data_IF_492392044954
#
_entry.id   IF_492392044954
#
_cell.length_a   1.000
_cell.length_b   1.000
_cell.length_c   1.000
_cell.angle_alpha   90.00
_cell.angle_beta   90.00
_cell.angle_gamma   90.00
#
_symmetry.space_group_name_H-M   'P 1'
#
loop_
_entity.id
_entity.type
_entity.pdbx_description
1 polymer ?
#
# COMPACT_ATOMS: atom_id res chain seq x y z
N UNK A 1 -14.12 -17.82 -12.97
CA UNK A 1 -13.77 -17.31 -11.98
C UNK A 1 -12.27 -17.43 -12.10
N UNK A 2 -11.68 -15.96 -11.53
CA UNK A 2 -10.03 -16.11 -11.59
C UNK A 2 -9.53 -16.95 -9.87
N UNK A 3 -8.65 -17.78 -9.86
CA UNK A 3 -8.14 -18.76 -8.91
C UNK A 3 -7.65 -17.88 -7.87
N UNK A 4 -8.21 -17.99 -6.72
CA UNK A 4 -7.53 -17.15 -5.81
C UNK A 4 -6.43 -16.69 -5.66
N UNK A 5 -5.66 -16.31 -5.05
CA UNK A 5 -4.01 -15.47 -4.88
C UNK A 5 -4.08 -15.58 -3.25
N UNK A 6 -2.80 -15.80 -2.54
CA UNK A 6 -2.08 -15.28 -1.65
C UNK A 6 -1.92 -14.28 -1.65
N UNK A 7 -1.88 -14.05 -0.26
CA UNK A 7 -1.30 -12.77 0.50
C UNK A 7 0.07 -12.37 -0.24
N UNK A 8 1.14 -13.35 -0.29
CA UNK A 8 2.30 -13.28 -0.25
C UNK A 8 2.86 -13.16 -1.75
N UNK A 9 1.76 -13.56 -3.00
CA UNK A 9 2.02 -13.31 -4.25
C UNK A 9 2.22 -12.30 -4.89
N UNK A 10 1.11 -11.22 -3.91
CA UNK A 10 1.48 -9.59 -4.41
C UNK A 10 2.40 -9.38 -3.71
N UNK A 11 3.20 -9.48 -2.65
CA UNK A 11 4.26 -8.71 -1.65
C UNK A 11 5.23 -7.31 -2.72
N UNK A 12 5.28 -6.99 -2.54
CA UNK A 12 6.10 -6.00 -3.56
C UNK A 12 6.82 -4.87 -2.20
N UNK A 13 8.29 -4.72 -2.69
CA UNK A 13 9.12 -4.05 -2.21
C UNK A 13 10.16 -2.83 -2.86
N UNK A 14 10.39 -2.07 -2.30
CA UNK A 14 10.88 -0.62 -2.81
C UNK A 14 12.08 -0.27 -1.67
N UNK A 15 13.15 -0.57 -2.11
CA UNK A 15 14.29 0.65 -1.11
C UNK A 15 14.95 1.80 -1.55
N UNK A 16 14.66 3.16 -0.92
CA UNK A 16 14.87 4.33 -1.68
C UNK A 16 16.11 4.68 -0.34
N UNK A 17 17.01 5.24 -1.03
CA UNK A 17 18.38 5.60 -0.02
C UNK A 17 17.56 7.40 -0.44
N UNK A 18 17.42 8.00 0.79
CA UNK A 18 16.74 9.66 0.87
C UNK A 18 17.89 10.34 0.40
N UNK A 19 17.93 11.04 -0.69
CA UNK A 19 18.66 12.14 -1.42
C UNK A 19 18.20 13.21 -0.91
N UNK A 20 18.96 14.47 -1.39
CA UNK A 20 18.87 15.67 -0.82
C UNK A 20 17.53 16.88 -1.74
N UNK A 21 16.94 15.72 -2.49
CA UNK A 21 15.50 16.39 -3.30
C UNK A 21 14.85 15.61 -2.74
N UNK A 22 14.75 14.61 -2.09
CA UNK A 22 13.92 14.15 -1.25
C UNK A 22 13.43 14.73 -0.07
N UNK A 23 14.03 16.04 0.56
CA UNK A 23 14.14 16.41 1.68
C UNK A 23 13.13 18.33 1.72
N UNK A 24 12.01 18.06 2.85
CA UNK A 24 11.67 19.35 2.92
C UNK A 24 12.56 19.98 3.74
N UNK A 25 11.96 21.56 3.71
CA UNK A 25 13.11 22.90 4.58
C UNK A 25 13.57 22.28 5.97
N UNK A 26 13.11 21.13 6.88
CA UNK A 26 13.66 20.75 8.15
C UNK A 26 14.72 19.73 7.98
N UNK A 27 15.20 19.56 6.72
CA UNK A 27 16.05 18.27 6.29
C UNK A 27 15.83 16.88 6.76
N UNK A 28 14.09 16.22 6.44
CA UNK A 28 13.68 14.84 6.80
C UNK A 28 13.14 15.07 5.61
N UNK A 29 12.19 13.75 5.29
CA UNK A 29 11.48 13.65 3.84
C UNK A 29 10.49 14.23 4.10
N UNK A 30 10.32 14.65 2.62
CA UNK A 30 8.65 15.04 2.72
C UNK A 30 7.78 14.23 2.64
N UNK A 31 7.17 13.91 3.20
CA UNK A 31 5.73 13.18 3.51
C UNK A 31 4.98 13.16 1.90
N UNK A 32 4.66 14.01 1.30
CA UNK A 32 4.68 13.77 -0.41
C UNK A 32 5.51 12.61 -1.02
N UNK A 33 6.96 13.22 -0.69
CA UNK A 33 7.34 12.36 -1.38
C UNK A 33 7.09 10.76 -1.02
N UNK A 34 7.37 10.53 0.10
CA UNK A 34 6.63 9.57 1.00
C UNK A 34 5.87 8.69 0.47
N UNK A 35 4.88 9.88 0.55
CA UNK A 35 3.12 9.12 -0.31
C UNK A 35 3.57 8.70 -1.56
N UNK A 36 4.05 9.07 -2.29
CA UNK A 36 4.40 9.26 -3.86
C UNK A 36 5.18 7.66 -3.70
N UNK A 37 6.08 7.26 -2.80
CA UNK A 37 6.73 6.25 -2.52
C UNK A 37 5.84 4.91 -2.89
N UNK A 38 5.11 5.35 -1.37
CA UNK A 38 4.00 4.15 -1.08
C UNK A 38 3.05 3.97 -1.95
N UNK A 39 2.38 4.71 -2.84
CA UNK A 39 1.51 4.92 -3.93
C UNK A 39 2.36 3.81 -5.08
N UNK A 40 3.68 3.92 -5.37
CA UNK A 40 4.10 3.29 -6.03
C UNK A 40 4.35 1.89 -5.57
N UNK A 41 4.44 1.25 -4.64
CA UNK A 41 5.09 -0.21 -4.16
C UNK A 41 3.21 -0.43 -3.58
N UNK A 42 2.40 -0.36 -3.55
CA UNK A 42 1.20 -0.34 -3.40
C UNK A 42 0.54 -0.73 -4.83
N UNK A 43 0.65 -0.02 -6.03
CA UNK A 43 0.45 -0.09 -7.39
C UNK A 43 1.15 -1.60 -7.81
N UNK A 44 2.68 -1.53 -7.27
CA UNK A 44 3.05 -3.23 -7.84
C UNK A 44 2.37 -4.35 -7.36
N UNK A 45 2.33 -4.02 -6.18
CA UNK A 45 1.41 -4.96 -5.66
C UNK A 45 -0.02 -5.07 -6.32
N UNK A 46 -0.77 -4.12 -6.36
CA UNK A 46 -2.22 -4.35 -7.42
C UNK A 46 -1.92 -5.01 -8.47
N UNK A 47 -0.92 -4.54 -9.40
CA UNK A 47 -0.34 -5.19 -10.41
C UNK A 47 -0.19 -6.42 -10.84
N UNK A 48 0.77 -6.93 -9.70
CA UNK A 48 1.14 -8.65 -8.97
C UNK A 48 -0.34 -9.24 -8.91
N UNK A 49 -0.97 -8.83 -8.16
CA UNK A 49 -1.87 -9.77 -7.46
C UNK A 49 -3.25 -9.35 -8.79
N UNK A 50 -3.42 -8.65 -9.57
CA UNK A 50 -4.58 -8.19 -10.30
C UNK A 50 -4.17 -9.03 -12.22
N UNK A 51 -3.21 -9.06 -12.19
CA UNK A 51 -2.47 -8.75 -13.82
C UNK A 51 -3.09 -7.90 -14.42
N UNK A 52 -3.70 -6.59 -14.28
CA UNK A 52 -4.95 -5.87 -14.98
C UNK A 52 -4.25 -4.56 -14.57
N UNK A 53 -4.52 -3.15 -15.29
CA UNK A 53 -4.19 -2.24 -15.02
C UNK A 53 -5.07 -1.58 -14.26
N UNK A 54 -4.67 -0.83 -12.79
CA UNK A 54 -5.06 -0.46 -11.68
C UNK A 54 -5.16 0.97 -11.73
N UNK A 55 -5.78 1.43 -10.61
CA UNK A 55 -6.24 2.96 -10.21
C UNK A 55 -6.49 3.42 -8.81
N UNK A 56 -5.34 4.02 -8.54
CA UNK A 56 -5.37 4.72 -7.45
C UNK A 56 -7.09 5.38 -6.92
N UNK A 57 -7.78 4.67 -6.08
CA UNK A 57 -9.42 5.13 -5.59
C UNK A 57 -9.08 6.04 -4.50
N UNK A 58 -8.77 5.36 -3.76
CA UNK A 58 -8.65 6.17 -2.39
C UNK A 58 -7.05 6.00 -1.10
N UNK A 59 -6.91 6.65 -0.49
CA UNK A 59 -5.84 6.19 0.21
C UNK A 59 -6.70 6.52 1.45
N UNK A 60 -6.60 5.15 2.47
CA UNK A 60 -6.89 5.96 3.60
C UNK A 60 -6.17 6.52 4.85
N UNK A 61 -6.59 5.83 5.89
CA UNK A 61 -5.12 7.13 6.89
C UNK A 61 -3.99 6.54 6.66
N UNK A 62 -2.86 7.44 7.11
CA UNK A 62 -1.93 7.63 6.80
C UNK A 62 -1.34 8.24 7.82
N UNK A 63 -0.50 7.40 8.87
CA UNK A 63 0.33 8.37 9.83
C UNK A 63 1.92 8.34 10.00
N UNK A 64 2.42 9.16 10.30
CA UNK A 64 3.65 9.44 9.77
C UNK A 64 4.51 9.49 11.45
N UNK A 65 4.66 8.58 11.73
CA UNK A 65 5.05 7.88 13.09
C UNK A 65 6.65 8.61 13.57
N UNK A 66 7.14 8.85 12.66
CA UNK A 66 8.49 9.07 12.43
C UNK A 66 9.78 9.77 11.80
N UNK A 67 10.35 10.76 11.16
CA UNK A 67 11.39 11.65 10.58
C UNK A 67 12.34 10.59 10.08
N UNK A 68 12.45 10.68 8.71
CA UNK A 68 13.29 9.53 8.04
C UNK A 68 14.45 11.45 7.12
N UNK A 69 15.46 10.54 7.95
CA UNK A 69 17.11 11.57 7.45
C UNK A 69 17.52 11.62 5.90
N UNK A 70 18.10 12.54 5.54
CA UNK A 70 19.24 12.42 4.58
C UNK A 70 20.21 11.19 4.83
N UNK A 71 20.08 10.43 3.59
CA UNK A 71 20.90 9.21 3.64
C UNK A 71 20.58 7.66 3.84
N UNK A 72 19.77 7.93 5.07
CA UNK A 72 18.97 6.70 5.70
C UNK A 72 18.04 5.68 4.63
N UNK A 73 18.00 4.60 4.57
CA UNK A 73 17.66 3.45 3.68
C UNK A 73 15.85 3.74 3.72
N UNK A 74 14.92 3.88 3.12
CA UNK A 74 13.64 4.23 3.26
C UNK A 74 13.41 2.59 2.81
N UNK A 75 12.77 1.49 3.35
CA UNK A 75 12.44 0.17 3.15
C UNK A 75 10.80 0.32 3.54
N UNK A 76 10.18 0.07 2.06
CA UNK A 76 8.61 0.01 1.99
C UNK A 76 8.14 -1.64 1.42
N UNK A 77 7.33 -2.23 2.08
CA UNK A 77 6.87 -3.33 1.80
C UNK A 77 5.27 -3.04 1.58
N UNK A 78 4.78 -3.51 0.85
CA UNK A 78 2.87 -3.92 0.02
C UNK A 78 2.55 -4.84 0.10
N UNK A 79 1.27 -4.84 0.23
CA UNK A 79 0.35 -6.21 -0.08
C UNK A 79 -0.89 -6.46 -0.38
N UNK A 80 -1.74 -7.44 -0.92
CA UNK A 80 -3.18 -7.15 -1.09
C UNK A 80 -3.30 -8.14 0.45
N UNK A 81 -4.25 -7.75 0.95
CA UNK A 81 -5.06 -8.26 1.70
C UNK A 81 -6.32 -8.01 2.06
N UNK A 82 -6.61 -7.44 0.80
CA UNK A 82 -8.38 -7.56 1.16
C UNK A 82 -8.90 -7.18 -0.31
N UNK A 83 -10.00 -8.20 -1.04
CA UNK A 83 -10.19 -7.80 -2.38
C UNK A 83 -11.69 -7.91 -2.49
N UNK A 84 -12.27 -7.20 -3.23
CA UNK A 84 -14.10 -7.04 -3.21
C UNK A 84 -14.14 -8.02 -4.77
N UNK A 85 -15.22 -7.44 -5.69
CA UNK A 85 -15.50 -7.94 -6.72
C UNK A 85 -14.11 -7.75 -7.70
N UNK A 86 -14.00 -6.12 -7.73
CA UNK A 86 -13.49 -5.46 -8.74
C UNK A 86 -11.93 -3.90 -8.18
N UNK A 87 -12.13 -4.00 -6.74
CA UNK A 87 -11.59 -3.57 -5.73
C UNK A 87 -10.62 -4.19 -4.92
N UNK A 88 -9.48 -3.46 -4.68
CA UNK A 88 -8.76 -4.18 -3.71
C UNK A 88 -8.06 -3.43 -2.37
N UNK A 89 -7.72 -3.31 -1.35
CA UNK A 89 -7.04 -3.15 -0.32
C UNK A 89 -5.57 -3.52 0.11
N UNK A 90 -4.76 -2.59 -0.29
CA UNK A 90 -3.26 -3.09 -0.04
C UNK A 90 -2.85 -1.97 1.35
N UNK A 91 -2.24 -2.92 2.00
CA UNK A 91 -1.62 -2.55 2.98
C UNK A 91 0.06 -2.35 2.52
N UNK A 92 0.50 -0.85 3.03
CA UNK A 92 1.84 -0.37 2.82
C UNK A 92 2.83 -0.36 4.59
N UNK A 93 3.88 -0.59 4.46
CA UNK A 93 4.16 -0.84 5.83
C UNK A 93 5.49 0.02 5.26
N UNK A 94 6.54 1.37 5.80
CA UNK A 94 7.76 2.02 5.11
C UNK A 94 8.00 2.08 6.77
N UNK A 95 9.78 1.64 6.56
CA UNK A 95 10.60 1.79 7.93
C UNK A 95 11.53 2.22 7.36
N UNK A 96 12.48 2.89 8.13
CA UNK A 96 13.67 3.60 7.70
C UNK A 96 14.72 3.12 8.47
N UNK A 97 16.11 3.06 8.05
CA UNK A 97 17.53 2.25 8.66
C UNK A 97 17.62 3.42 8.38
N UNK A 98 19.11 3.66 9.81
CA UNK A 98 20.49 4.26 9.92
C UNK A 98 21.41 3.61 9.37
N UNK A 99 22.09 3.98 8.03
CA UNK A 99 22.94 3.12 7.33
C UNK A 99 24.23 2.56 8.77
N UNK A 100 25.03 3.30 9.36
CA UNK A 100 25.87 2.91 10.19
C UNK A 100 25.71 2.24 11.55
N UNK A 101 24.17 2.42 11.69
CA UNK A 101 23.99 1.60 13.37
C UNK A 101 23.08 0.82 12.84
N UNK A 102 22.21 0.37 11.34
CA UNK A 102 21.35 -0.33 11.25
C UNK A 102 20.17 -0.46 12.06
N UNK A 103 20.25 0.49 12.65
CA UNK A 103 18.87 0.85 13.16
C UNK A 103 17.59 1.04 12.60
N UNK A 104 16.58 0.06 12.92
CA UNK A 104 15.40 0.05 12.01
C UNK A 104 14.22 0.59 12.81
N UNK A 105 13.02 1.61 12.24
CA UNK A 105 12.12 2.17 12.68
C UNK A 105 11.17 2.02 12.21
N UNK A 106 9.61 2.38 12.36
CA UNK A 106 8.79 2.18 12.03
C UNK A 106 8.60 3.78 11.31
N UNK A 107 8.03 4.58 10.12
CA UNK A 107 7.65 5.55 9.74
C UNK A 107 6.21 5.40 9.75
N UNK A 108 5.59 4.33 8.91
CA UNK A 108 4.14 4.89 7.99
C UNK A 108 3.94 3.63 8.12
N UNK A 109 2.75 3.53 8.50
CA UNK A 109 1.45 2.23 7.82
C UNK A 109 1.02 3.04 7.15
N UNK A 110 -0.27 2.41 6.05
CA UNK A 110 -1.03 3.13 4.95
C UNK A 110 -2.04 1.98 4.53
N UNK A 111 -3.15 2.27 3.89
CA UNK A 111 -3.97 1.17 3.66
C UNK A 111 -4.30 2.28 1.80
N UNK A 112 -4.47 1.72 1.06
CA UNK A 112 -4.54 1.70 -0.30
C UNK A 112 -5.59 1.14 -1.01
N UNK A 113 -6.45 1.78 -1.31
CA UNK A 113 -7.64 0.98 -2.37
C UNK A 113 -7.27 1.22 -3.83
N UNK A 114 -7.39 0.45 -4.59
CA UNK A 114 -7.16 0.17 -6.52
C UNK A 114 -8.33 -0.47 -6.77
N UNK A 115 -8.81 0.06 -8.19
CA UNK A 115 -10.12 -0.72 -8.73
C UNK A 115 -9.34 -1.32 -10.33
N UNK A 116 -9.01 -2.25 -10.21
CA UNK A 116 -9.01 -3.00 -12.18
C UNK A 116 -9.75 -2.16 -12.29
N UNK A 117 -9.43 -2.06 -13.95
CA UNK A 117 -10.30 -1.41 -14.97
C UNK A 117 -9.47 -1.74 -16.56
N UNK A 118 -10.79 -1.93 -17.26
CA UNK A 118 -10.21 -2.01 -18.80
C UNK A 118 -9.48 -1.24 -19.34
N UNK A 119 -9.51 -1.53 -20.54
CA UNK A 119 -8.75 -0.52 -21.72
C UNK A 119 -9.78 1.33 -21.88
N UNK A 120 -11.26 0.25 -21.43
CA UNK A 120 -12.07 1.85 -21.23
C UNK A 120 -12.42 2.05 -20.03
N UNK A 121 -11.71 1.86 -19.04
CA UNK A 121 -11.54 2.68 -17.84
C UNK A 121 -12.89 2.29 -17.17
N UNK A 122 -12.65 1.05 -17.49
CA UNK A 122 -14.16 0.38 -16.73
C UNK A 122 -14.13 -0.94 -15.54
N UNK A 123 -14.35 -0.98 -14.44
CA UNK A 123 -14.37 -1.77 -12.93
C UNK A 123 -14.42 -3.65 -13.70
N UNK A 124 -12.90 -4.15 -13.67
CA UNK A 124 -13.06 -5.45 -13.97
C UNK A 124 -12.52 -6.12 -12.70
N UNK A 125 -13.52 -7.80 -12.78
CA UNK A 125 -13.33 -8.65 -12.11
C UNK A 125 -11.66 -8.98 -11.37
N UNK A 126 -11.37 -9.31 -10.09
CA UNK A 126 -9.99 -9.82 -9.96
C UNK A 126 -10.45 -10.91 -9.02
N UNK A 127 -8.91 -11.53 -9.08
CA UNK A 127 -8.63 -12.39 -8.03
C UNK A 127 -9.23 -12.11 -6.57
N UNK A 128 -9.59 -13.23 -6.11
CA UNK A 128 -9.69 -13.38 -4.77
C UNK A 128 -8.88 -13.19 -3.73
N UNK A 129 -8.32 -12.55 -2.44
CA UNK A 129 -7.12 -12.63 -1.78
C UNK A 129 -6.95 -14.31 -0.52
N UNK A 130 -6.23 -14.93 -0.62
CA UNK A 130 -6.25 -16.22 0.32
C UNK A 130 -5.33 -15.84 1.35
N UNK A 131 -5.49 -15.65 2.46
CA UNK A 131 -4.68 -15.18 3.68
C UNK A 131 -4.18 -15.76 4.16
N UNK A 132 -2.70 -15.97 4.68
CA UNK A 132 -1.57 -16.84 5.22
C UNK A 132 -1.85 -16.77 6.63
N UNK A 133 -1.80 -15.44 7.04
CA UNK A 133 -1.50 -15.09 8.62
C UNK A 133 -2.64 -14.45 9.31
N UNK A 134 -2.19 -14.62 10.72
CA UNK A 134 -2.66 -13.78 11.57
C UNK A 134 -3.15 -12.30 11.10
N UNK A 135 -1.96 -11.53 10.95
CA UNK A 135 -1.79 -10.59 10.71
C UNK A 135 -2.92 -9.98 9.40
N UNK A 136 -2.95 -10.62 8.31
CA UNK A 136 -3.76 -10.87 7.19
C UNK A 136 -5.23 -10.96 7.86
N UNK A 137 -5.37 -11.87 8.18
CA UNK A 137 -6.69 -11.94 9.10
C UNK A 137 -6.68 -10.73 9.40
N UNK A 138 -6.51 -10.10 10.52
CA UNK A 138 -6.37 -9.11 11.04
C UNK A 138 -7.28 -7.98 10.63
N UNK A 139 -6.11 -7.45 9.19
CA UNK A 139 -6.25 -6.39 8.36
C UNK A 139 -7.12 -6.87 7.91
N UNK A 140 -7.53 -7.69 7.10
CA UNK A 140 -9.28 -8.20 6.15
C UNK A 140 -10.02 -7.38 6.92
N UNK A 141 -10.63 -8.17 8.01
CA UNK A 141 -11.42 -7.86 8.90
C UNK A 141 -11.39 -5.94 8.61
N UNK A 142 -10.81 -5.41 9.28
CA UNK A 142 -10.65 -4.16 9.19
C UNK A 142 -10.77 -3.67 7.93
N UNK A 143 -10.44 -3.81 7.19
CA UNK A 143 -10.72 -3.51 5.23
C UNK A 143 -12.63 -3.84 4.81
N UNK A 144 -12.67 -4.70 5.52
CA UNK A 144 -13.70 -5.34 5.21
C UNK A 144 -14.98 -4.07 5.51
N UNK A 145 -14.98 -3.86 7.28
CA UNK A 145 -15.36 -2.70 7.71
C UNK A 145 -15.59 -1.31 7.33
N UNK A 146 -13.48 -1.01 6.53
CA UNK A 146 -13.60 0.35 5.90
C UNK A 146 -14.32 0.08 4.59
N UNK A 147 -14.49 -0.95 3.60
CA UNK A 147 -15.49 -1.14 2.57
C UNK A 147 -16.68 -0.58 2.94
N UNK A 148 -17.43 -1.84 3.70
CA UNK A 148 -18.79 -1.68 3.84
C UNK A 148 -19.01 -0.09 4.05
N UNK A 149 -18.10 0.50 4.62
CA UNK A 149 -18.39 2.43 5.49
C UNK A 149 -18.51 3.14 4.47
N UNK A 150 -17.91 3.04 3.70
CA UNK A 150 -17.53 3.25 2.43
C UNK A 150 -18.78 3.07 1.11
N UNK A 151 -19.24 1.85 1.02
CA UNK A 151 -20.52 1.40 0.12
C UNK A 151 -21.82 1.82 0.88
N UNK A 152 -21.61 2.20 2.12
CA UNK A 152 -22.93 2.76 2.61
C UNK A 152 -22.71 4.31 3.05
N UNK A 153 -22.03 4.76 2.60
CA UNK A 153 -22.00 6.44 2.15
C UNK A 153 -22.22 6.98 1.12
N UNK A 154 -21.71 5.96 -0.07
CA UNK A 154 -21.98 6.29 -1.91
C UNK A 154 -23.69 5.70 -1.87
N UNK A 155 -24.02 5.19 -1.42
CA UNK A 155 -25.76 4.94 -1.59
C UNK A 155 -26.59 6.37 -0.65
N UNK A 156 -26.07 7.17 -0.57
CA UNK A 156 -27.03 8.47 0.41
C UNK A 156 -26.36 9.21 -0.95
#
# INVERSE_FOLDING_TARGET
MTEAKKASESESRLAWIVTPADLNRHGTLFGGQLLALADRVAAMAALRHSRLDCVTVSIDKVDFVAPVHHGYILDMTARVHFTARTSMEIFVEATAEEPRSGTRQLVCEAFFSFVAVNQDSRPIPIPQVELETDRDRELNKEAQARYDARKAARKK
#
